data_IF_332574302715
#
_entry.id   IF_332574302715
#
_cell.length_a   1.000
_cell.length_b   1.000
_cell.length_c   1.000
_cell.angle_alpha   90.00
_cell.angle_beta   90.00
_cell.angle_gamma   90.00
#
_symmetry.space_group_name_H-M   'P 1'
#
loop_
_entity.id
_entity.type
_entity.pdbx_description
1 polymer ?
#
# COMPACT_ATOMS: atom_id res chain seq x y z
N UNK A 1 -9.97 33.25 -10.46
CA UNK A 1 -10.87 31.69 -9.71
C UNK A 1 -9.71 30.77 -10.58
N UNK A 2 -9.28 31.32 -11.82
CA UNK A 2 -7.94 30.43 -12.60
C UNK A 2 -6.50 29.87 -11.79
N UNK A 3 -5.70 30.83 -10.86
CA UNK A 3 -4.79 30.55 -10.45
C UNK A 3 -5.74 30.25 -9.27
N UNK A 4 -6.52 30.01 -8.63
CA UNK A 4 -7.34 29.27 -7.49
C UNK A 4 -7.22 27.43 -7.97
N UNK A 5 -7.74 27.14 -9.15
CA UNK A 5 -7.93 25.72 -9.80
C UNK A 5 -6.15 25.65 -10.15
N UNK A 6 -5.65 26.20 -10.84
CA UNK A 6 -4.42 25.87 -11.03
C UNK A 6 -3.42 25.22 -9.45
N UNK A 7 -3.69 26.01 -8.63
CA UNK A 7 -2.55 25.72 -7.22
C UNK A 7 -3.72 24.82 -6.84
N UNK A 8 -5.01 24.44 -6.59
CA UNK A 8 -5.79 23.48 -6.52
C UNK A 8 -5.05 21.85 -6.85
N UNK A 9 -4.98 21.80 -8.59
CA UNK A 9 -4.79 21.04 -9.16
C UNK A 9 -3.19 20.43 -8.81
N UNK A 10 -2.38 21.19 -8.85
CA UNK A 10 -0.97 21.49 -8.55
C UNK A 10 -1.08 20.53 -6.96
N UNK A 11 -1.95 20.58 -6.04
CA UNK A 11 -1.81 19.41 -4.88
C UNK A 11 -2.98 18.27 -5.00
N UNK A 12 -3.38 18.23 -6.37
CA UNK A 12 -4.64 16.98 -6.44
C UNK A 12 -3.53 15.43 -6.03
N UNK A 13 -2.27 15.08 -6.32
CA UNK A 13 -1.11 14.42 -5.89
C UNK A 13 -1.19 14.20 -4.61
N UNK A 14 -0.86 15.26 -3.51
CA UNK A 14 -1.06 15.08 -2.36
C UNK A 14 -2.55 14.32 -1.66
N UNK A 15 -3.74 15.15 -2.15
CA UNK A 15 -5.11 14.16 -1.84
C UNK A 15 -5.46 13.31 -2.16
N UNK A 16 -4.55 12.73 -3.18
CA UNK A 16 -4.35 11.04 -3.75
C UNK A 16 -4.46 10.16 -2.73
N UNK A 17 -2.99 10.38 -2.42
CA UNK A 17 -2.24 9.85 -1.76
C UNK A 17 -2.37 9.39 -0.57
N UNK A 18 -2.98 10.71 0.55
CA UNK A 18 -3.69 10.73 1.67
C UNK A 18 -4.75 10.02 1.60
N UNK A 19 -5.49 9.98 0.53
CA UNK A 19 -6.64 9.23 0.88
C UNK A 19 -6.31 7.78 0.89
N UNK A 20 -5.39 7.30 0.11
CA UNK A 20 -5.00 5.85 -0.22
C UNK A 20 -4.03 5.54 1.51
N UNK A 21 -4.40 6.45 1.96
CA UNK A 21 -3.19 6.36 3.31
C UNK A 21 -4.52 5.70 4.03
N UNK A 22 -5.65 6.80 4.00
CA UNK A 22 -7.15 6.53 4.82
C UNK A 22 -7.41 5.16 4.78
N UNK A 23 -7.98 5.03 3.72
CA UNK A 23 -8.51 3.78 3.47
C UNK A 23 -7.21 2.82 3.74
N UNK A 24 -6.30 2.25 3.58
CA UNK A 24 -5.47 1.23 4.37
C UNK A 24 -5.49 1.35 5.58
N UNK A 25 -5.59 2.42 6.66
CA UNK A 25 -5.87 2.24 8.14
C UNK A 25 -7.23 2.21 8.14
N UNK A 26 -8.47 2.50 7.45
CA UNK A 26 -9.50 2.46 7.92
C UNK A 26 -9.51 0.67 7.69
N UNK A 27 -8.99 -0.03 6.74
CA UNK A 27 -9.22 -1.42 6.40
C UNK A 27 -8.47 -2.51 7.74
N UNK A 28 -7.70 -1.44 8.33
CA UNK A 28 -7.34 -2.58 9.73
C UNK A 28 -7.97 -2.64 10.69
N UNK A 29 -9.63 -2.58 10.60
CA UNK A 29 -10.23 -2.58 11.39
C UNK A 29 -10.67 -4.11 10.69
N UNK A 30 -10.95 -4.52 9.80
CA UNK A 30 -11.31 -6.09 8.61
C UNK A 30 -10.14 -7.09 9.99
N UNK A 31 -8.87 -6.26 10.17
CA UNK A 31 -7.84 -7.35 11.07
C UNK A 31 -8.17 -7.57 12.17
N UNK A 32 -8.56 -6.41 13.22
CA UNK A 32 -8.91 -6.65 14.68
C UNK A 32 -10.03 -5.13 14.69
N UNK A 33 -11.16 -5.72 15.03
CA UNK A 33 -12.31 -4.36 15.19
C UNK A 33 -11.44 -3.59 16.01
N UNK A 34 -11.12 -3.27 16.89
CA UNK A 34 -10.31 -2.34 17.69
C UNK A 34 -9.21 -1.09 17.22
N UNK A 35 -8.83 -1.61 15.60
CA UNK A 35 -7.86 -0.75 14.59
C UNK A 35 -8.91 0.41 14.19
N UNK A 36 -9.65 1.21 14.88
CA UNK A 36 -10.42 2.26 14.27
C UNK A 36 -9.78 3.48 14.37
N UNK A 37 -9.57 4.54 13.19
CA UNK A 37 -9.33 5.46 13.42
C UNK A 37 -10.69 6.21 12.38
N UNK A 38 -10.10 7.99 13.28
CA UNK A 38 -11.62 8.91 12.91
C UNK A 38 -10.60 9.46 11.91
N UNK A 39 -11.54 10.18 11.28
CA UNK A 39 -11.56 10.98 10.29
C UNK A 39 -11.07 12.57 10.67
N UNK A 40 -11.35 13.02 11.81
CA UNK A 40 -11.05 13.99 12.22
C UNK A 40 -9.73 13.91 12.88
N UNK A 41 -9.09 12.62 13.52
CA UNK A 41 -7.48 12.49 13.81
C UNK A 41 -6.77 12.43 12.75
N UNK A 42 -7.12 11.93 11.39
CA UNK A 42 -6.21 11.84 10.27
C UNK A 42 -6.10 12.84 10.51
N UNK A 43 -6.88 13.71 9.89
CA UNK A 43 -6.94 15.11 9.31
C UNK A 43 -6.21 16.05 10.06
N UNK A 44 -6.24 15.93 11.77
CA UNK A 44 -5.08 17.12 12.31
C UNK A 44 -4.27 16.03 12.51
N UNK A 45 -3.33 14.76 11.87
CA UNK A 45 -2.01 14.22 11.96
C UNK A 45 -1.57 15.11 10.44
N UNK A 46 -2.67 15.28 9.26
CA UNK A 46 -1.91 15.83 8.18
C UNK A 46 -2.03 17.08 8.17
N UNK A 47 -2.90 18.01 9.03
CA UNK A 47 -2.62 19.39 9.55
C UNK A 47 -1.14 19.68 9.82
N UNK A 48 -0.78 18.93 10.88
CA UNK A 48 0.57 18.55 11.46
C UNK A 48 1.58 18.43 10.59
N UNK A 49 1.66 17.55 9.93
CA UNK A 49 2.25 17.21 9.13
C UNK A 49 2.49 18.51 7.73
N UNK A 50 1.36 19.41 7.86
CA UNK A 50 2.09 20.57 6.67
C UNK A 50 2.54 21.63 7.30
N UNK A 51 2.80 21.86 8.84
CA UNK A 51 3.41 22.64 9.61
C UNK A 51 4.80 21.83 9.69
N UNK A 52 5.10 20.74 9.94
CA UNK A 52 6.02 20.18 10.53
C UNK A 52 7.18 19.41 9.67
N UNK A 53 6.39 19.44 7.96
CA UNK A 53 7.43 18.88 7.23
C UNK A 53 8.47 19.96 6.12
N UNK A 54 9.61 19.77 5.56
CA UNK A 54 10.02 20.44 5.50
C UNK A 54 9.93 21.61 4.24
N UNK A 55 9.84 23.00 4.39
CA UNK A 55 8.82 24.10 3.38
C UNK A 55 9.48 24.10 2.11
N UNK A 56 9.36 23.97 0.53
CA UNK A 56 9.90 24.23 -0.43
C UNK A 56 9.16 25.19 -1.42
N UNK A 57 9.52 26.60 -1.78
CA UNK A 57 9.03 27.35 -3.20
C UNK A 57 8.85 26.35 -3.93
N UNK A 58 9.63 25.36 -4.44
CA UNK A 58 9.26 24.35 -5.73
C UNK A 58 8.13 23.16 -5.40
N UNK A 59 6.69 23.21 -5.81
CA UNK A 59 5.64 22.81 -5.47
C UNK A 59 6.39 21.45 -5.63
N UNK A 60 6.90 20.44 -6.21
CA UNK A 60 7.07 18.93 -6.87
C UNK A 60 7.82 18.64 -5.49
N UNK A 61 8.98 19.22 -4.92
CA UNK A 61 9.64 19.10 -3.76
C UNK A 61 8.64 19.06 -2.78
N UNK A 62 7.92 20.30 -2.64
CA UNK A 62 6.91 20.42 -1.51
C UNK A 62 5.83 19.54 -1.56
N UNK A 63 5.53 18.82 -2.21
CA UNK A 63 4.56 17.56 -2.60
C UNK A 63 5.59 16.53 -1.86
N UNK A 64 6.89 16.09 -2.61
CA UNK A 64 7.37 15.10 -1.74
C UNK A 64 7.26 15.49 -0.39
N UNK A 65 8.01 16.11 0.05
CA UNK A 65 8.16 16.80 1.49
C UNK A 65 6.91 16.23 2.56
N UNK A 66 5.74 16.69 1.90
CA UNK A 66 4.61 16.59 2.44
C UNK A 66 4.11 14.99 2.43
N UNK A 67 3.92 14.13 1.39
CA UNK A 67 4.12 12.82 1.36
C UNK A 67 5.15 12.20 2.43
N UNK A 68 5.98 12.44 2.15
CA UNK A 68 7.50 11.51 3.20
C UNK A 68 6.93 11.60 4.59
N UNK A 69 6.72 13.31 4.86
CA UNK A 69 6.34 13.17 6.32
C UNK A 69 5.30 12.81 6.84
N UNK A 70 4.20 12.74 6.08
CA UNK A 70 2.93 12.39 6.43
C UNK A 70 2.99 10.66 6.95
N UNK A 71 3.21 9.88 5.80
CA UNK A 71 3.45 8.46 5.30
C UNK A 71 4.32 8.11 6.91
N UNK A 72 5.37 8.65 6.93
CA UNK A 72 6.08 8.64 8.24
C UNK A 72 5.38 8.66 9.71
N UNK A 73 4.63 9.66 9.75
CA UNK A 73 3.72 10.30 10.94
C UNK A 73 2.44 9.04 10.94
N UNK A 74 1.89 9.08 10.18
CA UNK A 74 0.74 7.62 10.20
C UNK A 74 1.70 6.62 10.49
N UNK A 75 2.48 6.40 9.75
CA UNK A 75 2.75 4.85 10.21
C UNK A 75 3.42 4.90 11.64
N UNK A 76 4.07 5.54 12.41
CA UNK A 76 4.81 5.94 13.74
C UNK A 76 3.50 5.75 14.30
N UNK A 77 2.58 6.84 14.16
CA UNK A 77 1.12 6.59 15.02
C UNK A 77 0.17 5.57 15.13
N UNK A 78 0.21 4.80 13.42
CA UNK A 78 -0.91 3.46 13.92
C UNK A 78 0.11 2.22 14.53
N UNK A 79 1.23 2.03 14.20
CA UNK A 79 2.23 1.03 15.04
C UNK A 79 2.80 1.68 15.94
N UNK A 80 2.10 2.23 16.84
CA UNK A 80 2.21 3.05 18.39
C UNK A 80 0.98 1.85 18.79
N UNK A 81 -0.02 2.30 18.06
CA UNK A 81 -1.43 1.46 18.88
C UNK A 81 -2.00 -0.34 18.32
N UNK A 82 -1.28 -0.76 16.95
CA UNK A 82 -0.93 -1.83 17.01
C UNK A 82 -0.59 -3.07 18.04
N UNK A 83 -1.15 -4.11 18.18
CA UNK A 83 -0.27 -4.91 18.43
C UNK A 83 1.00 -5.30 17.87
N UNK A 84 2.30 -6.10 17.83
CA UNK A 84 3.42 -6.24 17.27
C UNK A 84 3.32 -7.33 16.12
N UNK A 85 2.05 -8.21 16.53
CA UNK A 85 2.22 -9.23 15.45
C UNK A 85 1.46 -8.77 13.87
N UNK A 86 0.70 -7.51 14.07
CA UNK A 86 -0.12 -6.53 13.06
C UNK A 86 0.82 -5.90 12.51
N UNK A 87 2.18 -5.73 12.97
CA UNK A 87 2.68 -4.17 12.54
C UNK A 87 3.47 -4.73 11.51
N UNK A 88 3.75 -5.62 10.94
CA UNK A 88 4.54 -6.23 9.87
C UNK A 88 3.62 -6.48 8.77
N UNK A 89 1.95 -6.81 8.98
CA UNK A 89 0.81 -6.72 7.68
C UNK A 89 0.68 -5.52 7.20
N UNK A 90 0.23 -4.31 8.67
CA UNK A 90 -0.09 -3.25 8.21
C UNK A 90 1.21 -2.62 7.46
N UNK A 91 2.97 -2.46 7.78
CA UNK A 91 3.67 -1.83 6.64
C UNK A 91 3.80 -2.43 5.43
N UNK A 92 3.90 -3.97 5.38
CA UNK A 92 3.26 -4.53 4.01
C UNK A 92 1.95 -3.97 3.26
N UNK A 93 0.96 -3.80 3.74
CA UNK A 93 -0.54 -3.50 2.90
C UNK A 93 -0.29 -1.36 2.84
N UNK A 94 0.25 -0.69 3.90
CA UNK A 94 0.66 0.51 3.37
C UNK A 94 1.27 0.07 2.31
N UNK A 95 2.48 -0.43 2.47
CA UNK A 95 3.43 -0.26 1.11
C UNK A 95 2.40 -0.72 -0.27
N UNK A 96 2.19 -1.70 -0.54
CA UNK A 96 1.26 -2.04 -1.49
C UNK A 96 0.03 -1.40 -2.21
N UNK A 97 -0.18 -0.58 -0.99
CA UNK A 97 -1.68 0.33 -1.34
C UNK A 97 -0.49 1.96 -1.94
N UNK A 98 0.37 1.86 -1.48
CA UNK A 98 0.94 3.36 -1.62
C UNK A 98 1.12 2.85 -3.47
N UNK A 99 2.08 1.67 -3.56
CA UNK A 99 2.91 1.13 -4.91
C UNK A 99 1.51 1.10 -6.18
N UNK A 100 0.47 0.59 -5.69
CA UNK A 100 -0.90 0.35 -6.67
C UNK A 100 -1.39 1.79 -6.58
N UNK A 101 -1.31 2.79 -6.04
CA UNK A 101 -1.85 4.51 -6.02
C UNK A 101 -1.06 4.93 -6.91
N UNK A 102 0.29 4.22 -7.24
CA UNK A 102 1.41 4.81 -8.44
C UNK A 102 1.08 3.96 -9.42
N UNK A 103 0.41 3.23 -9.43
CA UNK A 103 0.35 2.16 -11.07
C UNK A 103 1.48 1.17 -11.09
N UNK A 104 2.09 1.25 -9.71
CA UNK A 104 3.46 0.19 -9.97
C UNK A 104 2.85 -1.35 -9.17
N UNK A 105 1.60 -2.04 -9.23
CA UNK A 105 1.51 -3.10 -8.78
C UNK A 105 0.78 -3.83 -9.92
N UNK A 106 1.14 -4.84 -9.92
CA UNK A 106 0.16 -5.51 -11.15
C UNK A 106 -0.84 -6.33 -10.72
N UNK A 107 -2.25 -6.30 -10.64
CA UNK A 107 -3.20 -6.63 -10.07
C UNK A 107 -3.41 -8.40 -10.35
N UNK A 108 -2.89 -9.20 -11.54
CA UNK A 108 -2.71 -10.59 -11.78
C UNK A 108 -1.54 -10.87 -10.86
N UNK A 109 -0.19 -10.62 -10.48
CA UNK A 109 0.80 -10.67 -9.74
C UNK A 109 0.46 -10.83 -8.21
N UNK A 110 -0.49 -9.62 -8.02
CA UNK A 110 -1.09 -9.25 -6.60
C UNK A 110 -1.83 -10.18 -6.33
N UNK A 111 -2.95 -10.47 -7.22
CA UNK A 111 -3.95 -12.10 -6.80
C UNK A 111 -3.33 -13.18 -6.79
N UNK A 112 -2.45 -13.91 -7.40
CA UNK A 112 -1.23 -14.59 -7.32
C UNK A 112 -0.91 -14.71 -5.67
N UNK A 113 0.09 -13.64 -5.35
CA UNK A 113 0.53 -13.90 -4.23
C UNK A 113 -0.57 -13.75 -3.02
N UNK A 114 -1.80 -13.32 -3.06
CA UNK A 114 -2.83 -13.54 -2.22
C UNK A 114 -3.26 -14.90 -1.87
N UNK A 115 -3.73 -15.23 -3.34
CA UNK A 115 -5.03 -16.71 -3.05
C UNK A 115 -4.02 -17.77 -3.57
N UNK A 116 -2.73 -17.71 -3.74
CA UNK A 116 -2.10 -18.60 -5.03
C UNK A 116 -3.03 -18.69 -5.83
N UNK A 117 -2.98 -20.10 -6.65
CA UNK A 117 -4.46 -20.14 -7.10
C UNK A 117 -5.39 -21.38 -6.92
N UNK A 118 -6.67 -21.07 -7.36
CA UNK A 118 -7.53 -22.60 -7.09
C UNK A 118 -7.13 -23.65 -8.32
N UNK A 119 -6.32 -24.58 -7.63
CA UNK A 119 -5.57 -25.29 -8.44
C UNK A 119 -6.67 -26.16 -10.11
N UNK A 120 -6.35 -25.65 -10.92
CA UNK A 120 -6.34 -26.12 -12.29
C UNK A 120 -5.65 -27.32 -12.62
N UNK A 121 -5.92 -28.88 -12.63
CA UNK A 121 -4.89 -29.76 -13.20
C UNK A 121 -3.67 -29.13 -14.29
N UNK A 122 -2.47 -29.52 -13.80
CA UNK A 122 -1.34 -29.39 -13.83
C UNK A 122 -0.68 -29.98 -15.19
N UNK A 123 -1.07 -29.42 -16.11
CA UNK A 123 -0.53 -30.64 -16.99
C UNK A 123 0.97 -30.98 -17.69
N UNK A 124 1.60 -30.04 -16.95
CA UNK A 124 3.43 -30.35 -16.77
C UNK A 124 3.88 -31.34 -15.70
N UNK A 125 4.50 -32.46 -15.84
CA UNK A 125 4.95 -33.33 -14.72
C UNK A 125 5.78 -32.83 -14.03
N UNK A 126 6.02 -32.98 -12.38
CA UNK A 126 7.13 -32.26 -12.15
C UNK A 126 7.95 -33.14 -12.15
N UNK A 127 9.17 -32.24 -12.66
CA UNK A 127 10.47 -33.17 -13.17
C UNK A 127 11.70 -33.37 -11.90
N UNK A 128 11.59 -32.83 -10.72
CA UNK A 128 12.15 -32.29 -9.23
C UNK A 128 11.09 -33.18 -7.76
N UNK A 129 10.70 -34.12 -8.26
CA UNK A 129 9.44 -34.54 -7.21
C UNK A 129 10.51 -35.63 -6.29
N UNK A 130 11.92 -35.71 -5.82
CA UNK A 130 12.65 -35.95 -4.72
C UNK A 130 12.61 -35.23 -3.79
N UNK A 131 12.42 -33.61 -4.21
CA UNK A 131 12.53 -32.47 -3.64
C UNK A 131 11.48 -31.68 -3.44
N UNK A 132 10.92 -31.46 -4.63
CA UNK A 132 9.70 -30.69 -4.80
C UNK A 132 8.38 -31.17 -4.66
N UNK A 133 7.70 -30.76 -3.57
CA UNK A 133 6.56 -31.36 -4.04
C UNK A 133 5.32 -30.58 -5.15
N UNK A 134 4.40 -31.66 -5.93
CA UNK A 134 3.90 -31.61 -6.75
C UNK A 134 2.63 -30.15 -6.37
N UNK A 135 3.00 -29.71 -5.72
CA UNK A 135 1.78 -28.11 -5.20
C UNK A 135 2.79 -27.33 -5.61
N UNK A 136 3.93 -27.31 -4.84
CA UNK A 136 4.95 -26.21 -5.38
C UNK A 136 5.29 -26.24 -6.73
N UNK A 137 5.50 -27.47 -7.69
CA UNK A 137 5.53 -26.81 -8.86
C UNK A 137 4.40 -26.64 -9.71
N UNK A 138 2.93 -26.77 -9.00
CA UNK A 138 1.98 -26.91 -9.88
C UNK A 138 1.97 -24.88 -9.47
N UNK A 139 2.44 -24.51 -8.80
CA UNK A 139 2.53 -22.93 -8.09
C UNK A 139 3.27 -22.43 -9.53
N UNK A 140 5.10 -23.15 -9.56
CA UNK A 140 5.85 -22.87 -10.46
C UNK A 140 5.24 -22.93 -11.55
N UNK A 141 4.69 -23.57 -12.06
CA UNK A 141 4.38 -23.57 -13.24
C UNK A 141 3.15 -22.35 -13.63
N UNK A 142 2.30 -22.24 -12.77
CA UNK A 142 1.35 -21.16 -12.82
C UNK A 142 2.35 -19.67 -13.15
N UNK A 143 3.31 -19.51 -12.11
CA UNK A 143 3.72 -18.64 -11.58
C UNK A 143 4.73 -17.36 -13.39
N UNK A 144 5.06 -18.44 -14.20
CA UNK A 144 5.69 -18.50 -15.45
C UNK A 144 4.85 -17.98 -16.30
N UNK A 145 3.07 -17.74 -16.05
CA UNK A 145 2.30 -17.70 -16.82
C UNK A 145 1.87 -16.40 -16.66
N UNK A 146 2.94 -15.69 -15.57
CA UNK A 146 2.79 -14.38 -14.92
C UNK A 146 3.55 -12.87 -16.24
N UNK A 147 2.89 -11.65 -16.28
CA UNK A 147 4.12 -10.89 -16.56
C UNK A 147 5.09 -10.77 -16.15
N UNK A 148 6.32 -10.71 -16.70
CA UNK A 148 7.28 -10.34 -15.96
C UNK A 148 8.01 -10.92 -14.42
N UNK A 149 7.07 -12.46 -14.41
CA UNK A 149 8.15 -13.43 -13.58
C UNK A 149 8.46 -14.80 -14.63
#
# INVERSE_FOLDING_TARGET
ELEIDETRNGYKPVAVHSSILFFCISDMANIEPMYQYSLTWFINLYLQSIMNSAPSDNLRERIINLNEHFTNSIYNNVCRSLFEKDKLLFSFLLCIGIMKGQGKIDENVWRFLLTGGVALDNLNPNPASPWLSDKAWSEIVRASNLPNL
#
